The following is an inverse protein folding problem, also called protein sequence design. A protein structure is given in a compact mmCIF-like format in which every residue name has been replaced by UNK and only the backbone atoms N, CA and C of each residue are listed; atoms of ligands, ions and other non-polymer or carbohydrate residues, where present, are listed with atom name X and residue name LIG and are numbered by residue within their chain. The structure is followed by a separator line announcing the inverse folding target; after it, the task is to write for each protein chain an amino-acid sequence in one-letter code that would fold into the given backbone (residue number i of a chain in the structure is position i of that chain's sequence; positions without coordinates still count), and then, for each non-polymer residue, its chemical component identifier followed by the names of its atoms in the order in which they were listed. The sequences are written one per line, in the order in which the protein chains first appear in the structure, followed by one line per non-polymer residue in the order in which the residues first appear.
data_IF_589033547118
#
_entry.id   IF_589033547118
#
_cell.length_a   1.000
_cell.length_b   1.000
_cell.length_c   1.000
_cell.angle_alpha   90.00
_cell.angle_beta   90.00
_cell.angle_gamma   90.00
#
_symmetry.space_group_name_H-M   'P 1'
#
loop_
_entity.id
_entity.type
_entity.pdbx_description
1 polymer ?
#
# COMPACT_ATOMS: atom_id res chain seq x y z
N UNK A 1 -2.94 62.54 -59.19
CA UNK A 1 -3.13 61.21 -59.41
C UNK A 1 -3.02 60.20 -58.09
N UNK A 2 -3.40 60.07 -57.41
CA UNK A 2 -2.52 59.42 -56.41
C UNK A 2 -3.48 58.08 -56.26
N UNK A 3 -2.38 56.94 -56.03
CA UNK A 3 -2.45 55.76 -56.36
C UNK A 3 -2.70 55.07 -55.28
N UNK A 4 -4.10 54.50 -54.65
CA UNK A 4 -4.25 53.85 -53.31
C UNK A 4 -4.00 52.30 -53.49
N UNK A 5 -2.58 51.48 -52.77
CA UNK A 5 -2.57 50.48 -52.58
C UNK A 5 -3.77 49.74 -51.60
N UNK A 6 -4.60 49.09 -51.97
CA UNK A 6 -4.81 48.13 -51.20
C UNK A 6 -4.33 46.90 -50.66
N UNK A 7 -4.18 46.59 -49.61
CA UNK A 7 -3.30 45.18 -48.74
C UNK A 7 -4.65 44.16 -48.22
N UNK A 8 -5.31 44.02 -49.07
CA UNK A 8 -5.71 42.34 -48.75
C UNK A 8 -4.90 41.35 -47.69
N UNK A 9 -5.49 41.28 -46.26
CA UNK A 9 -4.75 40.59 -45.73
C UNK A 9 -5.44 39.53 -45.68
N UNK A 10 -5.25 38.31 -46.29
CA UNK A 10 -5.79 36.49 -46.30
C UNK A 10 -5.24 36.32 -44.81
N UNK A 11 -6.30 36.29 -43.58
CA UNK A 11 -6.41 35.28 -42.47
C UNK A 11 -6.49 33.95 -42.36
N UNK A 12 -5.31 33.37 -42.68
CA UNK A 12 -5.38 31.96 -43.03
C UNK A 12 -5.63 31.09 -41.39
N UNK A 13 -6.68 30.95 -41.11
CA UNK A 13 -7.49 30.51 -40.14
C UNK A 13 -6.94 28.97 -39.97
N UNK A 14 -5.79 28.50 -39.47
CA UNK A 14 -5.33 27.25 -39.32
C UNK A 14 -6.23 26.90 -38.00
N UNK A 15 -7.15 25.70 -38.71
CA UNK A 15 -8.15 24.76 -37.68
C UNK A 15 -6.63 24.12 -37.10
N UNK A 16 -6.50 24.50 -35.68
CA UNK A 16 -6.06 23.13 -34.68
C UNK A 16 -6.27 22.19 -34.24
N UNK A 17 -6.14 20.79 -35.29
CA UNK A 17 -6.87 19.87 -34.93
C UNK A 17 -7.13 19.74 -33.50
N UNK A 18 -7.46 19.76 -32.10
CA UNK A 18 -7.15 19.40 -31.24
C UNK A 18 -6.90 17.82 -31.36
N UNK A 19 -5.44 17.47 -31.60
CA UNK A 19 -5.33 16.18 -30.82
C UNK A 19 -5.90 15.86 -29.48
N UNK A 20 -6.29 14.50 -29.82
CA UNK A 20 -7.11 13.84 -28.81
C UNK A 20 -6.09 13.43 -27.47
N UNK A 21 -6.04 14.31 -26.57
CA UNK A 21 -4.95 13.84 -25.67
C UNK A 21 -5.58 12.20 -24.86
N UNK A 22 -4.90 11.25 -24.32
CA UNK A 22 -5.40 9.99 -24.22
C UNK A 22 -6.01 10.92 -22.79
N UNK A 23 -7.23 10.21 -22.77
CA UNK A 23 -7.97 10.58 -21.30
C UNK A 23 -7.31 10.05 -20.16
N UNK A 24 -7.03 10.94 -19.27
CA UNK A 24 -6.76 10.32 -18.17
C UNK A 24 -7.49 8.91 -17.66
N UNK A 25 -6.81 8.01 -16.49
CA UNK A 25 -7.21 6.84 -16.47
C UNK A 25 -8.48 7.14 -15.58
N UNK A 26 -9.67 5.77 -15.66
CA UNK A 26 -11.01 6.43 -14.89
C UNK A 26 -10.75 6.80 -13.49
N UNK A 27 -9.74 6.05 -12.93
CA UNK A 27 -9.20 6.16 -11.63
C UNK A 27 -8.33 7.65 -11.07
N UNK A 28 -8.50 8.43 -12.49
CA UNK A 28 -8.34 9.88 -11.72
C UNK A 28 -9.29 10.96 -11.59
N UNK A 29 -9.91 11.40 -10.84
CA UNK A 29 -10.96 12.53 -11.04
C UNK A 29 -10.38 14.20 -11.39
N UNK A 30 -11.68 14.78 -11.76
CA UNK A 30 -11.41 15.92 -12.46
C UNK A 30 -10.84 16.75 -11.17
N UNK A 31 -10.94 16.60 -10.04
CA UNK A 31 -11.12 17.16 -8.75
C UNK A 31 -9.13 16.70 -8.23
N UNK A 32 -8.53 16.27 -8.88
CA UNK A 32 -7.48 15.87 -8.76
C UNK A 32 -7.20 14.78 -7.40
N UNK A 33 -8.02 13.87 -6.90
CA UNK A 33 -8.73 12.97 -6.14
C UNK A 33 -8.46 11.57 -7.09
N UNK A 34 -8.22 10.43 -6.22
CA UNK A 34 -8.42 9.08 -6.76
C UNK A 34 -9.18 8.51 -6.04
N UNK A 35 -10.25 7.53 -6.93
CA UNK A 35 -11.15 6.45 -6.66
C UNK A 35 -10.79 4.98 -6.86
N UNK A 36 -11.95 3.91 -6.27
CA UNK A 36 -11.55 3.08 -6.82
C UNK A 36 -12.02 2.27 -8.15
N UNK A 37 -11.37 1.40 -8.89
CA UNK A 37 -11.82 0.73 -9.78
C UNK A 37 -13.01 0.63 -10.75
N UNK A 38 -14.18 0.20 -9.63
CA UNK A 38 -15.48 -0.21 -9.53
C UNK A 38 -16.35 1.14 -9.21
N UNK A 39 -15.17 2.30 -8.42
CA UNK A 39 -16.25 3.95 -8.16
C UNK A 39 -16.82 3.67 -6.83
N UNK A 40 -16.47 2.92 -5.97
CA UNK A 40 -17.64 2.04 -4.85
C UNK A 40 -16.23 3.27 -3.38
N UNK A 41 -17.03 4.60 -3.21
CA UNK A 41 -16.44 5.24 -2.50
C UNK A 41 -16.28 4.58 -1.17
N UNK A 42 -15.39 5.17 -0.53
CA UNK A 42 -15.63 4.97 0.92
C UNK A 42 -16.15 6.10 1.78
N UNK A 43 -17.27 5.99 1.88
CA UNK A 43 -18.44 6.82 2.66
C UNK A 43 -18.20 6.78 4.58
N UNK A 44 -17.17 7.59 5.23
CA UNK A 44 -17.23 7.59 6.52
C UNK A 44 -18.08 8.79 6.90
N UNK A 45 -18.93 9.23 7.01
CA UNK A 45 -19.22 10.17 7.74
C UNK A 45 -19.17 10.84 9.75
N UNK A 46 -18.54 11.93 9.89
CA UNK A 46 -18.98 11.78 11.22
C UNK A 46 -19.51 11.29 12.39
N UNK A 47 -20.97 11.04 11.92
CA UNK A 47 -21.90 10.47 12.39
C UNK A 47 -21.58 9.24 12.43
N UNK A 48 -21.14 8.59 11.54
CA UNK A 48 -20.62 7.06 11.99
C UNK A 48 -19.53 6.66 12.40
N UNK A 49 -18.28 7.26 12.69
CA UNK A 49 -17.65 7.73 13.22
C UNK A 49 -17.47 7.88 14.67
N UNK A 50 -18.68 8.29 15.18
CA UNK A 50 -19.11 8.80 16.36
C UNK A 50 -20.06 7.79 17.04
N UNK A 51 -20.74 7.10 16.14
CA UNK A 51 -21.15 5.95 16.29
C UNK A 51 -20.48 4.75 17.09
N UNK A 52 -19.70 4.74 15.84
CA UNK A 52 -18.50 3.55 16.00
C UNK A 52 -17.81 3.76 17.46
N UNK A 53 -17.27 4.82 18.09
CA UNK A 53 -16.83 5.32 18.84
C UNK A 53 -16.97 4.84 20.19
N UNK A 54 -18.61 5.31 20.21
CA UNK A 54 -19.66 4.72 21.17
C UNK A 54 -19.72 3.44 21.76
N UNK A 55 -20.39 2.34 20.24
CA UNK A 55 -20.31 1.01 20.44
C UNK A 55 -18.64 0.17 20.49
N UNK A 56 -17.64 1.09 19.98
CA UNK A 56 -16.56 0.39 20.85
C UNK A 56 -16.08 0.58 22.26
N UNK A 57 -16.38 1.14 22.52
CA UNK A 57 -16.41 1.34 24.16
C UNK A 57 -16.79 0.22 25.43
N UNK A 58 -17.56 -0.45 24.64
CA UNK A 58 -18.03 -1.94 25.02
C UNK A 58 -17.72 -2.76 24.74
N UNK A 59 -16.42 -3.04 24.12
CA UNK A 59 -16.08 -3.78 23.16
C UNK A 59 -14.64 -4.64 24.00
N UNK A 60 -14.35 -5.79 24.15
CA UNK A 60 -13.12 -7.18 24.40
C UNK A 60 -12.21 -6.42 23.85
N UNK A 61 -11.14 -5.42 24.04
CA UNK A 61 -9.99 -5.56 23.27
C UNK A 61 -8.44 -5.85 24.07
N UNK A 62 -9.26 -6.64 24.21
CA UNK A 62 -7.61 -7.54 25.19
C UNK A 62 -6.64 -7.77 24.22
N UNK A 63 -5.22 -7.53 24.82
CA UNK A 63 -4.01 -7.84 23.85
C UNK A 63 -3.81 -9.47 23.89
N UNK A 64 -3.84 -10.08 23.38
CA UNK A 64 -2.86 -11.59 23.42
C UNK A 64 -1.74 -11.39 22.90
N UNK A 65 -0.78 -11.95 23.83
CA UNK A 65 0.27 -11.82 23.65
C UNK A 65 0.83 -13.41 23.35
N UNK A 66 1.60 -13.71 22.01
CA UNK A 66 1.83 -14.49 21.15
C UNK A 66 3.38 -14.56 21.29
N UNK A 67 4.06 -16.28 21.30
CA UNK A 67 5.73 -15.95 21.50
C UNK A 67 6.05 -15.59 19.93
N UNK A 68 6.72 -14.99 19.00
CA UNK A 68 7.60 -14.65 18.43
C UNK A 68 8.87 -15.63 17.78
N UNK A 69 8.73 -16.53 17.03
CA UNK A 69 10.03 -17.36 16.30
C UNK A 69 11.37 -16.25 16.66
N UNK A 70 12.01 -16.22 16.59
CA UNK A 70 13.79 -15.52 16.26
C UNK A 70 13.72 -15.70 15.04
N UNK A 71 14.20 -14.71 14.61
CA UNK A 71 14.28 -14.98 12.98
C UNK A 71 15.77 -15.38 12.83
N UNK A 72 15.94 -15.90 11.51
CA UNK A 72 16.83 -16.88 11.41
C UNK A 72 17.73 -15.64 10.53
N UNK A 73 18.57 -15.11 11.18
CA UNK A 73 19.33 -14.04 10.67
C UNK A 73 20.11 -14.79 9.12
N UNK A 74 20.98 -16.16 9.67
CA UNK A 74 21.83 -16.79 8.96
C UNK A 74 20.86 -16.70 7.35
N UNK A 75 19.80 -17.18 7.24
CA UNK A 75 19.12 -17.62 6.32
C UNK A 75 18.72 -15.61 5.78
N UNK A 76 18.58 -14.81 6.57
CA UNK A 76 18.13 -13.82 5.78
C UNK A 76 19.21 -13.18 5.62
N UNK A 77 20.41 -12.93 5.82
CA UNK A 77 21.64 -12.42 5.31
C UNK A 77 22.38 -13.60 3.91
N UNK A 78 22.06 -15.24 4.06
CA UNK A 78 22.86 -15.81 3.10
C UNK A 78 21.84 -16.13 2.10
N UNK A 79 21.26 -15.79 1.52
CA UNK A 79 19.95 -16.67 0.94
C UNK A 79 20.48 -16.33 -0.75
N UNK A 80 20.36 -17.64 -1.52
CA UNK A 80 20.18 -17.87 -2.68
C UNK A 80 18.77 -18.60 -3.12
N UNK A 81 17.84 -18.44 -1.94
CA UNK A 81 16.23 -18.52 -2.11
C UNK A 81 15.69 -17.19 -1.83
N UNK A 82 14.05 -17.57 -2.39
CA UNK A 82 13.31 -16.49 -1.56
C UNK A 82 13.04 -17.18 -0.55
N UNK A 83 13.12 -15.70 0.42
CA UNK A 83 12.73 -15.88 1.63
C UNK A 83 11.40 -14.41 1.67
N UNK A 84 10.67 -15.05 2.72
CA UNK A 84 9.77 -13.62 3.23
C UNK A 84 9.68 -13.39 4.60
N UNK A 85 9.99 -12.47 5.46
CA UNK A 85 10.23 -12.58 6.78
C UNK A 85 8.92 -11.95 7.00
N UNK A 86 7.82 -12.09 8.04
CA UNK A 86 6.94 -10.65 8.64
C UNK A 86 7.23 -10.51 9.63
N UNK A 87 7.84 -9.27 9.80
CA UNK A 87 7.83 -8.46 11.04
C UNK A 87 7.55 -8.02 11.56
N UNK A 88 5.71 -7.65 11.41
CA UNK A 88 4.69 -7.33 11.56
C UNK A 88 3.74 -5.96 11.57
N UNK A 89 2.30 -6.62 11.56
CA UNK A 89 1.82 -5.55 10.32
C UNK A 89 1.68 -5.72 9.12
N UNK A 90 1.59 -5.18 8.38
CA UNK A 90 1.78 -4.75 6.84
C UNK A 90 3.59 -5.00 6.72
N UNK A 91 4.66 -5.17 7.27
CA UNK A 91 5.87 -5.15 7.20
C UNK A 91 6.69 -6.29 6.72
N UNK A 92 6.98 -6.39 5.97
CA UNK A 92 7.60 -8.10 5.34
C UNK A 92 8.82 -7.14 4.60
N UNK A 93 9.72 -8.44 5.01
CA UNK A 93 11.09 -8.45 4.49
C UNK A 93 11.29 -9.67 3.04
N UNK A 94 11.17 -9.04 1.83
CA UNK A 94 11.16 -9.79 0.82
C UNK A 94 12.30 -10.11 0.15
N UNK A 95 12.82 -11.10 -0.04
CA UNK A 95 14.57 -11.37 -0.30
C UNK A 95 14.50 -12.42 -1.18
N UNK A 96 15.30 -12.04 -2.51
CA UNK A 96 15.84 -12.78 -3.50
C UNK A 96 17.13 -12.76 -3.85
N UNK A 97 17.75 -13.84 -4.47
CA UNK A 97 19.24 -13.91 -4.55
C UNK A 97 20.07 -12.10 -5.36
N UNK A 98 19.06 -11.49 -5.60
CA UNK A 98 19.58 -10.14 -5.99
C UNK A 98 18.79 -8.54 -5.73
N UNK A 99 17.51 -8.52 -4.99
CA UNK A 99 17.19 -7.66 -4.46
C UNK A 99 16.65 -8.00 -2.64
N UNK A 100 16.46 -7.20 -1.80
CA UNK A 100 16.05 -7.11 -0.64
C UNK A 100 14.52 -5.95 -0.61
N UNK A 101 13.61 -6.39 -0.47
CA UNK A 101 12.64 -5.51 -0.06
C UNK A 101 12.06 -5.31 0.93
N UNK A 102 11.64 -3.94 1.48
CA UNK A 102 10.90 -4.07 2.59
C UNK A 102 9.57 -3.35 2.73
N UNK A 103 7.78 -3.96 2.86
CA UNK A 103 7.09 -3.33 2.61
C UNK A 103 6.58 -2.70 3.73
N UNK A 104 6.22 -1.47 3.45
CA UNK A 104 5.08 -0.66 4.30
C UNK A 104 6.09 -0.46 5.86
N UNK A 105 7.50 -0.19 5.79
CA UNK A 105 7.97 0.11 6.96
C UNK A 105 7.26 0.48 8.18
N UNK A 106 6.99 -0.52 9.05
CA UNK A 106 6.08 0.00 10.65
C UNK A 106 7.43 -0.12 11.74
N UNK A 107 7.94 0.65 12.55
CA UNK A 107 8.81 0.02 13.44
C UNK A 107 8.72 0.73 15.01
N UNK A 108 7.66 2.24 14.76
CA UNK A 108 7.23 2.61 16.36
C UNK A 108 6.33 2.07 16.84
N UNK A 109 6.20 2.53 18.05
CA UNK A 109 5.79 2.58 19.10
C UNK A 109 4.19 2.31 18.64
N UNK A 110 3.60 3.67 17.32
CA UNK A 110 2.36 4.15 17.50
C UNK A 110 2.17 4.18 15.86
N UNK A 111 0.95 3.64 15.24
CA UNK A 111 0.61 4.10 14.39
C UNK A 111 -0.14 5.41 14.10
N UNK A 112 0.41 6.64 14.15
CA UNK A 112 -0.31 7.91 14.34
C UNK A 112 0.75 9.08 14.16
N UNK A 113 0.31 10.02 13.79
CA UNK A 113 1.19 11.19 13.84
C UNK A 113 2.39 12.08 15.29
N UNK A 114 1.70 11.36 15.95
CA UNK A 114 1.80 12.03 17.73
C UNK A 114 2.37 10.70 18.34
N UNK A 115 3.76 10.84 19.14
CA UNK A 115 4.02 9.72 19.57
C UNK A 115 3.42 9.51 21.01
N UNK A 116 2.92 10.20 21.62
CA UNK A 116 1.82 9.93 22.78
C UNK A 116 0.31 9.26 22.44
N UNK A 117 -0.16 9.74 21.15
CA UNK A 117 -1.63 9.12 21.39
C UNK A 117 -1.49 8.46 20.03
N UNK A 118 -3.22 8.02 20.39
CA UNK A 118 -3.43 6.94 18.92
C UNK A 118 -2.86 5.58 18.87
N UNK A 119 -3.28 4.82 18.54
CA UNK A 119 -3.14 3.09 18.21
C UNK A 119 -1.76 2.59 19.18
N UNK A 120 -1.44 2.13 19.90
CA UNK A 120 -0.10 1.59 20.47
C UNK A 120 -0.01 -0.09 20.09
N UNK A 121 1.68 0.02 19.68
CA UNK A 121 1.72 -1.25 18.79
C UNK A 121 1.71 -2.12 20.44
N UNK A 122 1.12 -3.11 20.24
CA UNK A 122 0.94 -4.38 21.65
C UNK A 122 2.03 -5.97 21.34
N UNK A 123 2.50 -5.77 20.19
CA UNK A 123 3.81 -7.06 20.36
C UNK A 123 4.59 -6.26 19.54
N UNK A 124 5.83 -6.63 19.73
CA UNK A 124 7.24 -5.81 18.94
C UNK A 124 7.44 -6.29 17.90
N UNK A 125 8.15 -5.63 16.84
CA UNK A 125 8.39 -6.08 15.58
C UNK A 125 9.62 -7.32 15.51
N UNK A 126 9.43 -7.94 14.26
CA UNK A 126 10.04 -9.44 14.86
C UNK A 126 11.26 -9.19 14.40
N UNK A 127 11.85 -8.00 14.29
CA UNK A 127 13.53 -7.34 13.69
C UNK A 127 13.32 -5.84 14.08
N UNK A 128 14.29 -5.50 14.35
CA UNK A 128 14.98 -4.04 14.21
C UNK A 128 15.27 -3.68 13.31
N UNK A 129 15.13 -2.26 13.28
CA UNK A 129 15.84 -1.81 11.75
C UNK A 129 17.45 -1.84 11.46
N UNK A 130 17.97 -1.94 12.86
CA UNK A 130 19.44 -2.20 12.92
C UNK A 130 19.79 -3.85 12.66
N UNK A 131 19.11 -4.63 12.78
CA UNK A 131 19.27 -6.16 12.32
C UNK A 131 18.76 -6.03 11.05
N UNK A 132 17.95 -5.30 9.84
CA UNK A 132 18.16 -5.60 8.45
C UNK A 132 19.31 -5.73 7.53
N UNK A 133 19.34 -6.73 6.66
CA UNK A 133 20.16 -6.41 5.83
C UNK A 133 19.97 -5.39 4.95
N UNK A 134 21.28 -4.94 3.84
CA UNK A 134 21.06 -4.48 3.05
C UNK A 134 19.80 -4.40 2.54
N UNK A 135 18.91 -2.92 2.63
CA UNK A 135 17.57 -3.10 1.41
C UNK A 135 17.92 -1.93 0.28
N UNK A 136 17.30 -2.40 -0.93
CA UNK A 136 17.51 -2.19 -2.36
C UNK A 136 16.16 -1.21 -2.35
N UNK A 137 14.96 -1.80 -2.02
CA UNK A 137 13.79 -0.84 -1.85
C UNK A 137 13.38 -1.02 -1.28
N UNK A 138 12.38 0.38 -0.99
CA UNK A 138 11.01 0.09 0.10
C UNK A 138 9.57 0.58 -1.02
N UNK A 139 8.83 -0.18 -0.38
CA UNK A 139 7.17 0.02 -1.08
C UNK A 139 6.29 0.39 -0.20
N UNK A 140 5.63 1.51 -0.28
CA UNK A 140 3.89 2.21 0.64
C UNK A 140 2.95 1.65 -0.10
N UNK A 141 2.35 0.96 0.46
CA UNK A 141 1.11 0.33 0.03
C UNK A 141 0.13 1.93 -0.27
N UNK A 142 -0.20 2.68 0.65
CA UNK A 142 -0.88 3.70 0.44
C UNK A 142 -0.06 5.10 1.95
N UNK A 143 -0.68 5.88 1.95
CA UNK A 143 -0.61 6.96 3.21
C UNK A 143 -0.83 7.15 4.00
N UNK A 144 -1.94 5.71 5.02
CA UNK A 144 -2.28 5.77 6.42
C UNK A 144 -1.21 5.57 7.33
N UNK A 145 -1.43 5.95 8.46
CA UNK A 145 -0.16 6.45 8.92
C UNK A 145 0.46 4.72 10.20
N UNK A 146 -0.49 3.72 9.86
CA UNK A 146 0.14 2.35 10.11
C UNK A 146 1.11 1.81 8.88
N UNK A 147 0.95 2.56 7.85
CA UNK A 147 1.55 1.86 6.24
C UNK A 147 2.86 2.71 6.47
N UNK A 148 2.58 3.62 6.03
CA UNK A 148 3.46 4.78 6.00
C UNK A 148 3.95 5.70 7.28
N UNK A 149 5.12 5.19 8.12
CA UNK A 149 4.89 5.94 9.22
C UNK A 149 6.92 6.69 9.26
N UNK A 150 6.29 7.55 9.18
CA UNK A 150 7.68 8.74 8.93
C UNK A 150 9.13 8.41 9.95
N UNK A 151 8.89 8.14 11.04
CA UNK A 151 10.38 8.05 11.53
C UNK A 151 10.92 6.27 11.27
N UNK A 152 10.20 5.15 10.37
CA UNK A 152 10.82 4.52 10.41
C UNK A 152 11.31 4.63 8.52
N UNK A 153 10.61 5.20 7.60
CA UNK A 153 11.05 5.35 6.26
C UNK A 153 12.25 6.35 6.25
N UNK A 154 12.33 7.73 7.77
CA UNK A 154 13.36 8.35 8.06
C UNK A 154 14.77 7.60 8.08
N UNK A 155 14.88 6.57 9.12
CA UNK A 155 15.77 5.62 9.67
C UNK A 155 16.26 5.06 8.80
N UNK A 156 15.74 4.44 8.09
CA UNK A 156 15.74 3.38 6.41
C UNK A 156 16.18 4.40 5.80
N UNK A 157 16.07 5.62 5.41
CA UNK A 157 16.80 5.99 4.36
C UNK A 157 18.24 6.68 5.05
N UNK A 158 18.44 7.39 5.92
CA UNK A 158 19.69 7.69 6.71
C UNK A 158 20.19 6.30 6.69
N UNK A 159 19.98 5.09 6.92
CA UNK A 159 20.77 3.31 7.24
C UNK A 159 20.87 3.06 5.24
N UNK A 160 20.42 3.34 4.66
CA UNK A 160 21.03 2.46 3.51
C UNK A 160 20.49 4.16 2.52
N UNK A 161 21.89 4.93 2.19
CA UNK A 161 22.13 5.32 1.09
C UNK A 161 21.53 5.78 -0.28
N UNK A 162 21.62 4.35 -0.83
CA UNK A 162 20.92 4.11 -1.94
C UNK A 162 19.48 3.10 -2.25
N UNK A 163 18.67 3.19 -1.22
CA UNK A 163 17.70 2.81 -1.14
C UNK A 163 16.29 3.67 -1.71
N UNK A 164 15.55 2.68 -2.79
CA UNK A 164 14.82 3.42 -3.78
C UNK A 164 13.46 3.09 -2.68
N UNK A 165 12.51 4.11 -2.69
CA UNK A 165 11.45 4.35 -2.54
C UNK A 165 10.25 4.35 -3.30
N UNK A 166 9.80 2.95 -3.71
CA UNK A 166 8.36 3.43 -4.53
C UNK A 166 6.68 3.37 -3.63
N UNK A 167 6.44 4.49 -4.53
CA UNK A 167 5.52 4.77 -3.17
C UNK A 167 4.30 5.27 -4.48
N UNK A 168 2.62 5.00 -4.27
CA UNK A 168 1.93 5.74 -4.81
C UNK A 168 1.67 6.55 -5.18
N UNK A 169 0.93 7.21 -6.37
CA UNK A 169 0.83 8.88 -7.29
C UNK A 169 0.45 9.68 -5.59
N UNK A 170 1.50 11.02 -5.76
CA UNK A 170 1.02 11.93 -4.89
C UNK A 170 1.49 12.00 -3.40
N UNK A 171 2.08 10.60 -3.68
CA UNK A 171 3.23 10.89 -2.56
C UNK A 171 4.53 11.21 -2.69
N UNK A 172 5.44 11.30 -3.96
CA UNK A 172 6.58 11.72 -3.96
C UNK A 172 7.60 13.14 -3.79
N UNK A 173 6.55 13.80 -3.28
CA UNK A 173 6.31 15.60 -2.98
C UNK A 173 6.79 15.50 -1.58
N UNK A 174 5.76 14.25 -0.99
CA UNK A 174 6.21 14.10 0.85
C UNK A 174 7.15 13.65 1.34
N UNK A 175 7.95 12.44 0.45
CA UNK A 175 9.08 12.21 0.69
C UNK A 175 10.10 13.27 0.42
N UNK A 176 10.65 13.51 -0.69
CA UNK A 176 10.65 14.96 -0.91
C UNK A 176 10.78 15.88 0.22
N UNK A 177 9.91 16.20 0.33
CA UNK A 177 9.59 17.57 1.74
C UNK A 177 10.09 16.71 3.13
N UNK A 178 10.80 15.66 3.53
CA UNK A 178 11.07 15.13 4.29
C UNK A 178 12.66 14.90 4.19
N UNK A 179 12.83 15.05 2.73
CA UNK A 179 14.54 14.98 2.46
C UNK A 179 14.88 13.15 1.98
N UNK A 180 13.83 12.70 1.63
CA UNK A 180 13.92 11.71 0.92
C UNK A 180 14.12 11.83 -0.57
N UNK A 181 15.09 11.55 -1.18
CA UNK A 181 15.38 12.27 -3.30
C UNK A 181 15.09 11.07 -3.57
N UNK A 182 15.51 9.36 -3.12
CA UNK A 182 15.62 8.64 -4.05
C UNK A 182 14.01 7.94 -4.03
N UNK A 183 13.55 8.36 -4.50
CA UNK A 183 11.98 8.12 -4.64
C UNK A 183 11.39 8.02 -5.80
N UNK A 184 10.32 7.35 -6.32
CA UNK A 184 9.62 7.27 -7.56
C UNK A 184 7.62 7.11 -7.03
N UNK A 185 7.08 8.29 -7.67
CA UNK A 185 5.66 7.57 -7.54
C UNK A 185 5.44 6.64 -8.68
N UNK A 186 4.07 5.51 -8.04
CA UNK A 186 3.86 5.30 -9.72
C UNK A 186 2.33 5.40 -9.44
N UNK A 187 1.59 5.24 -10.96
CA UNK A 187 0.28 4.94 -10.90
C UNK A 187 -0.33 3.20 -11.14
N UNK A 188 -1.45 2.83 -11.00
CA UNK A 188 -2.12 1.43 -11.32
C UNK A 188 -1.10 0.57 -12.49
N UNK A 189 -0.91 -0.14 -12.46
CA UNK A 189 -0.24 -1.12 -13.38
C UNK A 189 1.09 -0.43 -13.96
N UNK A 190 1.38 0.54 -13.27
CA UNK A 190 2.90 1.33 -13.45
C UNK A 190 3.75 -0.14 -13.09
N UNK A 191 5.24 -0.14 -14.18
CA UNK A 191 6.05 -1.40 -13.51
C UNK A 191 7.29 -0.46 -13.65
N UNK A 192 8.36 -1.16 -12.98
CA UNK A 192 10.00 -0.33 -12.78
C UNK A 192 10.96 -1.50 -12.94
N UNK A 193 11.81 -2.15 -13.59
CA UNK A 193 12.97 -3.13 -13.12
C UNK A 193 13.71 -2.62 -12.24
N UNK A 194 13.99 -3.33 -11.15
CA UNK A 194 14.88 -3.29 -9.88
C UNK A 194 15.78 -4.76 -10.30
N UNK A 195 17.21 -4.88 -10.49
CA UNK A 195 17.94 -6.19 -10.92
C UNK A 195 16.84 -6.83 -11.89
N UNK A 196 16.63 -7.98 -11.06
CA UNK A 196 16.01 -9.23 -12.27
C UNK A 196 14.64 -9.23 -12.14
N UNK A 197 14.35 -7.99 -10.57
CA UNK A 197 12.60 -8.37 -9.94
C UNK A 197 12.01 -6.84 -10.55
N UNK A 198 10.75 -7.40 -11.64
CA UNK A 198 9.59 -6.07 -11.81
C UNK A 198 8.76 -5.84 -10.80
N UNK A 199 8.53 -4.87 -10.89
CA UNK A 199 7.79 -4.50 -9.34
C UNK A 199 6.57 -3.87 -9.96
N UNK A 200 5.11 -4.12 -9.91
CA UNK A 200 4.10 -3.73 -10.68
C UNK A 200 3.15 -3.25 -9.11
N UNK A 201 3.11 -1.63 -9.50
CA UNK A 201 1.84 -1.14 -9.02
C UNK A 201 0.14 -1.64 -9.12
N UNK A 202 -0.39 -2.45 -8.64
CA UNK A 202 -1.74 -3.38 -8.61
C UNK A 202 -3.12 -2.40 -8.02
N UNK A 203 -4.23 -2.23 -8.81
CA UNK A 203 -5.33 -1.81 -8.02
C UNK A 203 -5.93 -2.57 -6.66
N UNK A 204 -5.82 -1.91 -6.09
CA UNK A 204 -7.43 -2.80 -4.83
C UNK A 204 -7.97 -1.99 -4.11
N UNK A 205 -9.36 -2.12 -3.62
CA UNK A 205 -10.36 -1.38 -3.29
C UNK A 205 -9.90 -0.93 -1.91
N UNK A 206 -9.76 0.44 -1.80
CA UNK A 206 -9.56 1.19 -0.33
C UNK A 206 -9.26 2.30 -0.33
N UNK A 207 -8.73 3.39 0.07
CA UNK A 207 -8.54 5.11 0.29
C UNK A 207 -7.25 5.23 0.87
N UNK A 208 -7.25 6.66 1.21
CA UNK A 208 -5.96 7.45 1.33
C UNK A 208 -6.35 8.43 2.15
N UNK A 209 -5.64 8.59 3.28
CA UNK A 209 -5.77 10.02 4.08
C UNK A 209 -4.12 10.28 5.12
N UNK A 210 -3.66 11.13 5.03
CA UNK A 210 -2.70 11.06 6.69
C UNK A 210 -3.19 12.81 7.68
N UNK A 211 -4.45 13.45 6.89
CA UNK A 211 -4.68 14.80 6.96
C UNK A 211 -6.60 14.81 7.43
N UNK A 212 -6.87 16.45 7.75
CA UNK A 212 -8.72 16.45 7.63
C UNK A 212 -9.27 16.68 6.74
N UNK A 213 -8.49 17.38 5.64
CA UNK A 213 -8.76 17.68 4.09
C UNK A 213 -8.15 16.78 2.91
N UNK A 214 -7.40 15.76 3.04
CA UNK A 214 -6.30 15.47 2.03
C UNK A 214 -6.97 14.08 1.62
N UNK A 215 -8.20 13.77 1.60
CA UNK A 215 -8.75 12.10 1.75
C UNK A 215 -8.48 12.07 -0.33
N UNK A 216 -8.37 10.69 0.01
CA UNK A 216 -8.08 10.21 -1.74
C UNK A 216 -7.05 11.34 -2.90
N UNK A 217 -5.95 11.96 -2.21
CA UNK A 217 -5.43 13.04 -2.84
C UNK A 217 -3.73 12.18 -3.30
N UNK A 218 -3.55 10.90 -2.47
CA UNK A 218 -2.79 10.15 -2.73
C UNK A 218 -3.41 8.83 -3.27
N UNK A 219 -3.06 8.08 -4.13
CA UNK A 219 -3.20 6.72 -4.65
C UNK A 219 -2.91 5.85 -3.18
N UNK A 220 -3.70 4.33 -3.64
CA UNK A 220 -3.25 3.17 -2.62
C UNK A 220 -3.48 2.41 -4.11
N UNK A 221 -2.51 0.80 -3.39
CA UNK A 221 -2.76 -0.17 -4.05
C UNK A 221 -1.67 -1.44 -3.66
N UNK A 222 -1.84 -2.54 -4.20
CA UNK A 222 -0.74 -3.45 -3.79
C UNK A 222 0.61 -3.39 -4.92
N UNK A 223 1.72 -4.02 -4.16
CA UNK A 223 2.77 -4.38 -5.00
C UNK A 223 3.03 -6.09 -4.96
N UNK A 224 3.23 -6.25 -6.67
CA UNK A 224 3.55 -7.46 -7.14
C UNK A 224 5.16 -7.38 -7.79
N UNK A 225 5.92 -8.29 -6.64
CA UNK A 225 7.14 -8.63 -7.15
C UNK A 225 7.17 -10.04 -7.86
N UNK A 226 7.96 -9.83 -9.25
CA UNK A 226 8.18 -10.49 -10.13
C UNK A 226 9.55 -11.36 -10.47
N UNK A 227 10.12 -12.21 -10.51
CA UNK A 227 11.19 -12.37 -10.97
C UNK A 227 11.20 -13.66 -12.36
N UNK A 228 12.15 -14.30 -12.74
CA UNK A 228 11.74 -15.60 -14.03
C UNK A 228 11.15 -16.72 -13.05
N UNK A 229 11.56 -16.71 -11.97
CA UNK A 229 11.33 -18.18 -11.37
C UNK A 229 10.06 -18.02 -10.36
N UNK A 230 9.89 -16.99 -9.29
CA UNK A 230 8.75 -16.84 -8.66
C UNK A 230 8.32 -15.64 -8.17
N UNK A 231 6.88 -15.09 -7.52
CA UNK A 231 6.42 -13.74 -8.11
C UNK A 231 5.67 -13.83 -6.23
N UNK A 232 5.72 -12.74 -5.65
CA UNK A 232 5.16 -12.34 -4.58
C UNK A 232 4.88 -10.71 -4.67
N UNK A 233 3.01 -11.26 -3.87
CA UNK A 233 2.06 -10.03 -3.98
C UNK A 233 1.92 -9.37 -2.55
N UNK A 234 2.12 -8.19 -2.46
CA UNK A 234 1.84 -7.34 -0.87
C UNK A 234 0.61 -6.62 -1.22
N UNK A 235 -0.40 -7.28 -1.13
CA UNK A 235 -1.92 -6.10 -1.21
C UNK A 235 -2.23 -5.04 -0.33
N UNK A 236 -1.46 -4.69 0.49
CA UNK A 236 -1.89 -3.18 1.47
C UNK A 236 -3.10 -3.89 1.94
N UNK A 237 -3.67 -2.69 2.41
CA UNK A 237 -5.28 -2.63 2.91
C UNK A 237 -6.11 -2.59 1.83
N UNK A 238 -7.33 -3.70 1.87
CA UNK A 238 -8.40 -3.80 1.10
C UNK A 238 -9.39 -4.41 1.23
N UNK A 239 -10.51 -3.84 0.57
CA UNK A 239 -11.90 -4.79 0.73
C UNK A 239 -12.04 -5.48 -0.61
N UNK A 240 -12.65 -6.60 -0.01
CA UNK A 240 -12.85 -7.66 -1.81
C UNK A 240 -13.54 -6.88 -2.84
N UNK A 241 -12.22 -6.92 -3.66
CA UNK A 241 -13.42 -6.91 -5.32
C UNK A 241 -13.08 -7.28 -6.34
N UNK A 242 -13.31 -7.22 -7.60
CA UNK A 242 -13.16 -8.03 -8.70
C UNK A 242 -11.27 -7.42 -9.36
N UNK A 243 -10.36 -6.42 -8.44
CA UNK A 243 -9.24 -6.52 -8.61
C UNK A 243 -8.28 -7.18 -8.91
N UNK A 244 -8.79 -8.51 -8.15
CA UNK A 244 -7.78 -9.36 -7.75
C UNK A 244 -8.00 -10.36 -8.67
N UNK A 245 -8.96 -10.80 -10.01
CA UNK A 245 -9.46 -11.18 -10.95
C UNK A 245 -8.72 -10.37 -12.00
N UNK A 246 -8.36 -9.48 -12.05
CA UNK A 246 -8.13 -8.87 -12.76
C UNK A 246 -6.60 -8.62 -12.64
N UNK A 247 -5.80 -8.60 -11.45
CA UNK A 247 -4.59 -8.60 -11.41
C UNK A 247 -3.83 -10.27 -11.74
N UNK A 248 -4.84 -11.27 -11.38
CA UNK A 248 -4.52 -12.51 -11.40
C UNK A 248 -4.34 -12.27 -13.41
N UNK A 249 -5.09 -11.93 -14.45
CA UNK A 249 -5.29 -11.89 -15.57
C UNK A 249 -4.49 -11.23 -16.30
N UNK A 250 -3.73 -10.26 -15.91
CA UNK A 250 -2.45 -9.57 -16.20
C UNK A 250 -1.17 -9.98 -16.20
N UNK A 251 -1.06 -10.30 -14.54
CA UNK A 251 0.24 -10.38 -14.18
C UNK A 251 0.51 -12.33 -14.17
N UNK A 252 -0.41 -12.46 -14.18
CA UNK A 252 -0.42 -14.46 -13.80
C UNK A 252 -0.79 -14.30 -12.35
N UNK A 253 -0.59 -16.35 -12.62
CA UNK A 253 -0.61 -16.33 -10.68
C UNK A 253 0.19 -16.15 -9.97
N UNK A 254 0.41 -16.40 -8.55
CA UNK A 254 1.02 -15.79 -7.71
C UNK A 254 1.51 -16.74 -7.00
N UNK A 255 2.95 -17.10 -6.92
CA UNK A 255 3.47 -18.40 -5.45
C UNK A 255 3.40 -17.88 -3.77
N UNK A 256 3.21 -16.15 -3.83
CA UNK A 256 2.95 -16.05 -2.19
C UNK A 256 2.14 -14.48 -2.32
N UNK A 257 0.66 -14.55 -1.59
CA UNK A 257 0.65 -13.57 -1.44
C UNK A 257 0.51 -13.63 0.33
N UNK A 258 1.02 -11.74 0.17
CA UNK A 258 0.41 -11.59 1.63
C UNK A 258 -1.14 -10.90 1.44
N UNK A 259 -1.78 -11.12 2.52
CA UNK A 259 -3.65 -10.83 2.29
C UNK A 259 -3.57 -10.29 3.88
N UNK A 260 -4.31 -9.11 4.05
CA UNK A 260 -4.75 -8.90 4.96
C UNK A 260 -5.80 -9.18 5.33
N UNK A 261 -5.97 -9.93 6.80
CA UNK A 261 -6.97 -10.55 7.47
C UNK A 261 -7.51 -9.95 8.70
N UNK A 262 -6.72 -8.31 9.29
CA UNK A 262 -7.55 -7.99 9.85
C UNK A 262 -8.11 -6.75 9.77
N UNK A 263 -8.25 -5.95 10.72
CA UNK A 263 -9.50 -4.34 10.51
C UNK A 263 -10.49 -4.74 9.94
N UNK A 264 -11.81 -5.47 10.05
CA UNK A 264 -12.81 -5.58 9.45
C UNK A 264 -13.66 -5.98 10.24
N UNK A 265 -13.73 -5.46 11.26
CA UNK A 265 -15.21 -5.29 12.49
C UNK A 265 -15.02 -3.66 12.89
N UNK A 266 -16.28 -3.01 12.99
CA UNK A 266 -17.51 -3.71 12.40
C UNK A 266 -17.63 -3.51 10.93
N UNK A 267 -18.24 -4.45 10.47
CA UNK A 267 -18.28 -4.81 9.30
C UNK A 267 -19.00 -3.34 8.04
N UNK A 268 -20.34 -2.81 8.88
CA UNK A 268 -21.00 -2.03 8.46
C UNK A 268 -20.30 -0.40 8.26
N UNK A 269 -18.90 -0.36 8.95
CA UNK A 269 -17.79 0.25 7.94
C UNK A 269 -16.48 0.08 7.24
N UNK A 270 -16.26 -1.00 7.66
CA UNK A 270 -14.52 -1.23 7.34
C UNK A 270 -14.81 -2.49 6.12
N UNK A 271 -16.31 -3.13 5.83
CA UNK A 271 -16.66 -3.83 4.51
C UNK A 271 -15.61 -3.23 3.37
N UNK A 272 -15.97 -1.96 3.00
CA UNK A 272 -15.36 -1.32 1.96
C UNK A 272 -14.15 -1.55 1.79
N UNK A 273 -13.54 -1.20 2.68
CA UNK A 273 -11.60 -1.08 2.81
C UNK A 273 -11.25 -1.81 3.18
N UNK A 274 -11.74 -2.81 3.87
CA UNK A 274 -10.96 -4.30 4.63
C UNK A 274 -11.86 -5.56 4.48
N UNK A 275 -11.01 -6.82 4.26
CA UNK A 275 -11.41 -8.04 4.08
C UNK A 275 -11.35 -8.59 5.34
N UNK A 276 -12.74 -9.51 5.53
CA UNK A 276 -12.56 -10.52 6.44
C UNK A 276 -11.64 -11.57 6.61
N UNK A 277 -11.85 -12.41 7.21
CA UNK A 277 -11.10 -13.65 6.84
C UNK A 277 -11.86 -14.96 5.62
N UNK A 278 -12.71 -14.92 5.43
CA UNK A 278 -13.45 -15.27 4.39
C UNK A 278 -13.68 -14.09 3.13
N UNK A 279 -13.22 -13.19 3.05
CA UNK A 279 -13.25 -12.33 1.83
C UNK A 279 -11.94 -12.34 1.68
N UNK A 280 -10.45 -12.42 2.69
CA UNK A 280 -9.39 -13.08 2.63
C UNK A 280 -9.01 -14.42 1.57
N UNK A 281 -9.77 -15.25 1.97
CA UNK A 281 -9.73 -16.37 1.36
C UNK A 281 -10.54 -16.54 -0.45
N UNK A 282 -11.35 -15.58 -0.42
CA UNK A 282 -12.01 -15.15 -1.90
C UNK A 282 -10.54 -14.75 -2.44
N UNK A 283 -10.03 -13.64 -2.06
CA UNK A 283 -8.94 -12.85 -2.99
C UNK A 283 -7.87 -14.08 -2.97
N UNK A 284 -7.88 -15.00 -2.29
CA UNK A 284 -6.40 -15.82 -2.24
C UNK A 284 -7.04 -16.90 -3.60
N UNK A 285 -8.13 -17.24 -4.01
CA UNK A 285 -8.58 -18.21 -5.06
C UNK A 285 -8.92 -17.60 -6.00
N UNK A 286 -9.21 -16.01 -6.11
CA UNK A 286 -9.29 -15.41 -7.27
C UNK A 286 -7.97 -14.94 -7.95
N UNK A 287 -6.76 -14.54 -7.29
CA UNK A 287 -5.55 -14.22 -7.73
C UNK A 287 -4.85 -16.09 -7.61
N UNK A 288 -5.64 -16.88 -7.67
CA UNK A 288 -4.84 -18.33 -8.05
C UNK A 288 -3.48 -18.63 -7.36
N UNK A 289 -3.27 -17.81 -6.21
CA UNK A 289 -2.24 -17.83 -4.96
C UNK A 289 -1.85 -18.91 -5.14
N UNK A 290 -0.32 -19.95 -4.39
CA UNK A 290 0.00 -21.03 -4.19
C UNK A 290 0.31 -21.36 -2.94
N UNK A 291 0.25 -20.03 -2.22
CA UNK A 291 0.62 -19.87 -0.73
C UNK A 291 0.10 -18.49 -0.09
N UNK A 292 -0.33 -18.44 0.89
CA UNK A 292 -0.82 -17.08 1.47
C UNK A 292 0.11 -16.84 2.84
N UNK A 293 -0.42 -15.40 3.61
CA UNK A 293 0.43 -15.10 4.68
C UNK A 293 -0.66 -14.59 5.08
N UNK A 294 -1.49 -14.18 6.22
CA UNK A 294 -2.33 -13.24 6.69
C UNK A 294 -1.27 -11.91 7.39
N UNK A 295 -2.24 -10.74 6.71
CA UNK A 295 -1.40 -9.60 7.72
C UNK A 295 -2.17 -8.66 7.72
N UNK A 296 -2.09 -7.61 8.03
CA UNK A 296 -3.19 -6.60 8.96
C UNK A 296 -3.09 -7.17 10.91
N UNK A 297 -2.53 -7.66 11.60
CA UNK A 297 -2.66 -8.31 12.50
C UNK A 297 -2.25 -8.42 13.56
N UNK A 298 -1.86 -8.72 14.85
CA UNK A 298 -1.10 -9.32 15.67
C UNK A 298 -0.43 -7.60 16.06
N UNK A 299 -0.63 -7.01 15.66
CA UNK A 299 0.12 -5.93 15.98
C UNK A 299 -0.14 -4.36 16.41
N UNK A 300 -1.33 -3.98 15.66
CA UNK A 300 -2.15 -2.67 16.66
C UNK A 300 -3.59 -3.06 16.63
N UNK A 301 -4.30 -2.81 17.59
CA UNK A 301 -5.62 -2.57 17.55
C UNK A 301 -6.48 -1.33 16.70
N UNK A 302 -6.49 -1.73 15.46
CA UNK A 302 -7.10 -0.62 15.28
C UNK A 302 -8.86 -0.98 14.76
N UNK A 303 -9.58 -1.98 14.62
CA UNK A 303 -10.38 -1.96 14.72
C UNK A 303 -11.40 -2.72 16.05
N UNK A 304 -12.78 -3.58 15.63
CA UNK A 304 -13.03 -4.48 16.96
C UNK A 304 -12.95 -5.31 16.98
N UNK A 305 -12.52 -6.50 15.92
CA UNK A 305 -12.40 -7.63 16.00
C UNK A 305 -11.52 -8.13 17.39
N UNK A 306 -11.18 -8.97 18.74
CA UNK A 306 -10.53 -9.75 19.37
C UNK A 306 -9.68 -9.72 18.76
N UNK A 307 -8.35 -10.21 19.28
CA UNK A 307 -7.07 -10.10 18.77
C UNK A 307 -6.64 -11.95 18.51
N UNK A 308 -7.34 -12.42 19.52
CA UNK A 308 -7.01 -13.93 19.68
C UNK A 308 -8.03 -14.85 18.51
N UNK A 309 -9.25 -13.55 17.82
CA UNK A 309 -9.61 -14.41 16.92
C UNK A 309 -9.43 -14.95 15.30
N UNK A 310 -8.22 -14.26 15.36
CA UNK A 310 -7.54 -14.85 13.97
C UNK A 310 -6.63 -15.90 13.72
N UNK A 311 -6.16 -15.89 15.45
CA UNK A 311 -5.13 -17.44 15.93
C UNK A 311 -5.95 -18.74 15.72
N UNK A 312 -7.39 -18.56 15.67
CA UNK A 312 -8.20 -20.14 15.50
C UNK A 312 -9.31 -20.29 14.53
N UNK A 313 -8.96 -18.77 13.67
CA UNK A 313 -10.06 -19.38 12.52
C UNK A 313 -8.64 -19.58 10.97
N UNK A 314 -7.18 -19.92 11.40
CA UNK A 314 -6.44 -20.21 10.78
C UNK A 314 -5.76 -21.31 10.21
#
# INVERSE_FOLDING_TARGET
MRLVLLFLFLFYAASASTENLPQPPAHHLSDGTYANTNGVPYESSFKKLMQWSWERRSKDLSTFKFEMEKPNYKEIYNNDNIVTTWIGHETFLYQNKDINVLTDPHFTDRASPLSFAGPKRYMPPGMEIEDLPNIDVVTISHSHYDHLDYRSVKLISEKYEDVLFLVPLGLEEWFINKGIKNVRELDWWDSIKVSDTEITFAPVQHWSARGLFDRNETLWGAWHFKNYYHSFIHLGDTGYSDDFKEIRKRLGSVDLAAIPIGAYEPRWIMEVSHMNPEEAVMSFLDLEASKAIGMSWGTFILTDEPVSCLLYTS
#
